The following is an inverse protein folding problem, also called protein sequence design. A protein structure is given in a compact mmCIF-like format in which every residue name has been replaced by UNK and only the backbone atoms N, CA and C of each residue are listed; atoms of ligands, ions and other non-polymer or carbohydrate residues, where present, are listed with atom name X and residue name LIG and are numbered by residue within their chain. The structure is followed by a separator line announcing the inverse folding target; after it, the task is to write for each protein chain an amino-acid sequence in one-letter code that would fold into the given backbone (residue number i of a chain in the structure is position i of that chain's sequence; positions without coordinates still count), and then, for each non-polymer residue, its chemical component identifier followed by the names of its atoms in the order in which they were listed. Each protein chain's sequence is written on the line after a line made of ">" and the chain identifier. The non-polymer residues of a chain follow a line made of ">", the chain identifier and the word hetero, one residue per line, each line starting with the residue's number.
data_IF_560002098973
#
_entry.id   IF_560002098973
#
_cell.length_a   1.000
_cell.length_b   1.000
_cell.length_c   1.000
_cell.angle_alpha   90.00
_cell.angle_beta   90.00
_cell.angle_gamma   90.00
#
_symmetry.space_group_name_H-M   'P 1'
#
loop_
_entity.id
_entity.type
_entity.pdbx_description
1 polymer ?
#
# COMPACT_ATOMS: atom_id res chain seq x y z
N UNK A 1 -17.22 -8.68 -2.66
CA UNK A 1 -17.09 -7.51 -3.10
C UNK A 1 -17.40 -6.52 -2.19
N UNK A 2 -18.90 -6.57 -1.65
CA UNK A 2 -19.39 -5.89 -0.35
C UNK A 2 -18.57 -5.86 0.85
N UNK A 3 -17.99 -6.68 1.32
CA UNK A 3 -17.32 -7.00 2.58
C UNK A 3 -15.69 -6.22 2.77
N UNK A 4 -15.47 -6.10 1.65
CA UNK A 4 -13.74 -5.26 1.30
C UNK A 4 -14.25 -3.37 1.53
N UNK A 5 -15.32 -3.12 0.70
CA UNK A 5 -15.75 -2.08 0.59
C UNK A 5 -16.10 -1.64 2.00
N UNK A 6 -17.12 -2.48 2.77
CA UNK A 6 -17.49 -1.88 3.55
C UNK A 6 -16.45 -2.06 4.72
N UNK A 7 -15.81 -2.56 5.18
CA UNK A 7 -14.32 -2.57 6.13
C UNK A 7 -13.27 -1.30 5.09
N UNK A 8 -13.09 -0.69 4.15
CA UNK A 8 -12.40 -0.04 3.73
C UNK A 8 -13.15 1.36 4.37
N UNK A 9 -14.74 1.16 3.72
CA UNK A 9 -15.38 2.42 4.96
C UNK A 9 -15.48 2.30 6.06
N UNK A 10 -15.47 1.32 6.95
CA UNK A 10 -15.34 2.02 8.28
C UNK A 10 -13.84 2.25 8.85
N UNK A 11 -13.15 1.52 8.22
CA UNK A 11 -11.58 2.25 8.59
C UNK A 11 -11.26 3.70 8.01
N UNK A 12 -12.03 4.10 7.54
CA UNK A 12 -12.38 5.52 6.91
C UNK A 12 -12.43 6.42 7.76
N UNK A 13 -13.90 5.60 8.17
CA UNK A 13 -14.74 6.40 9.55
C UNK A 13 -13.52 6.39 10.63
N UNK A 14 -13.46 5.65 11.47
CA UNK A 14 -12.43 5.30 12.35
C UNK A 14 -11.42 6.39 12.48
N UNK A 15 -10.73 6.19 10.83
CA UNK A 15 -9.35 6.80 11.38
C UNK A 15 -9.42 8.68 11.47
N UNK A 16 -10.89 8.81 10.47
CA UNK A 16 -11.07 10.18 10.86
C UNK A 16 -11.82 10.40 11.82
N UNK A 17 -12.62 10.03 13.11
CA UNK A 17 -12.86 9.79 14.24
C UNK A 17 -11.51 10.16 15.23
N UNK A 18 -10.77 9.41 14.75
CA UNK A 18 -9.04 9.23 15.79
C UNK A 18 -8.24 10.55 14.89
N UNK A 19 -8.19 10.80 14.15
CA UNK A 19 -7.12 12.30 13.75
C UNK A 19 -7.92 13.25 14.07
N UNK A 20 -9.88 13.43 13.96
CA UNK A 20 -10.39 14.65 14.75
C UNK A 20 -10.18 14.64 15.92
N UNK A 21 -9.67 13.29 17.12
CA UNK A 21 -9.90 13.36 18.26
C UNK A 21 -8.38 14.10 18.64
N UNK A 22 -6.91 13.53 17.96
CA UNK A 22 -6.15 14.10 17.42
C UNK A 22 -5.62 15.47 17.11
N UNK A 23 -6.86 16.03 16.56
CA UNK A 23 -6.21 17.70 15.54
C UNK A 23 -7.32 18.53 16.62
N UNK A 24 -7.96 18.03 17.81
CA UNK A 24 -8.62 19.56 18.95
C UNK A 24 -7.98 20.04 19.58
N UNK A 25 -6.76 19.45 19.47
CA UNK A 25 -5.32 20.26 20.52
C UNK A 25 -4.38 20.48 19.76
N UNK A 26 -5.16 21.78 18.29
CA UNK A 26 -4.79 22.71 17.91
C UNK A 26 -5.94 23.44 17.07
N UNK A 27 -5.89 24.49 17.07
CA UNK A 27 -7.01 25.56 17.00
C UNK A 27 -6.56 26.38 15.36
N UNK A 28 -6.93 26.73 14.87
CA UNK A 28 -7.46 26.61 13.45
C UNK A 28 -6.59 27.57 12.50
N UNK A 29 -6.99 27.42 11.49
CA UNK A 29 -6.73 28.36 10.08
C UNK A 29 -7.45 28.22 9.19
N UNK A 30 -7.65 29.81 9.16
CA UNK A 30 -8.88 30.76 8.00
C UNK A 30 -8.72 30.45 6.93
N UNK A 31 -10.22 30.64 6.46
CA UNK A 31 -10.25 30.66 4.86
C UNK A 31 -9.87 31.89 4.36
N UNK A 32 -8.86 31.91 3.09
CA UNK A 32 -9.40 32.74 1.88
C UNK A 32 -8.66 32.48 1.12
N UNK A 33 -9.12 32.04 -0.38
CA UNK A 33 -8.77 33.12 -1.73
C UNK A 33 -9.67 32.42 -3.01
N UNK A 34 -10.57 33.27 -3.06
CA UNK A 34 -10.92 33.82 -4.46
C UNK A 34 -10.29 34.02 -5.90
N UNK A 35 -11.11 33.14 -6.97
CA UNK A 35 -10.90 33.38 -8.21
C UNK A 35 -9.58 34.48 -9.11
N UNK A 36 -9.21 33.64 -10.17
CA UNK A 36 -8.94 33.96 -11.42
C UNK A 36 -8.22 33.40 -12.39
N UNK A 37 -7.87 32.72 -13.34
CA UNK A 37 -8.66 33.02 -14.66
C UNK A 37 -7.26 32.77 -15.11
N UNK A 38 -6.69 31.63 -16.24
CA UNK A 38 -6.78 31.48 -17.51
C UNK A 38 -6.04 32.49 -19.10
N UNK A 39 -4.22 32.11 -19.01
CA UNK A 39 -4.10 32.11 -20.50
C UNK A 39 -2.57 31.69 -20.40
N UNK A 40 -2.04 30.34 -20.76
CA UNK A 40 -0.61 30.19 -21.65
C UNK A 40 -0.21 29.07 -21.86
N UNK A 41 -0.94 28.23 -22.69
CA UNK A 41 -0.56 27.15 -22.59
C UNK A 41 0.55 26.48 -23.45
N UNK A 42 2.13 27.06 -23.40
CA UNK A 42 2.52 26.84 -24.08
C UNK A 42 4.15 27.17 -23.44
N UNK A 43 4.54 28.02 -22.19
CA UNK A 43 5.34 27.87 -21.13
C UNK A 43 4.80 27.52 -20.11
N UNK A 44 3.82 27.10 -19.68
CA UNK A 44 3.22 26.14 -18.46
C UNK A 44 3.86 25.22 -18.25
N UNK A 45 4.07 24.16 -19.22
CA UNK A 45 4.10 22.88 -18.60
C UNK A 45 5.88 22.71 -17.90
N UNK A 46 6.92 23.74 -18.33
CA UNK A 46 8.16 24.27 -17.74
C UNK A 46 7.66 24.63 -16.06
N UNK A 47 6.82 26.03 -16.47
CA UNK A 47 6.96 26.81 -15.17
C UNK A 47 6.11 26.00 -14.20
N UNK A 48 5.07 25.16 -14.18
CA UNK A 48 3.97 24.29 -13.82
C UNK A 48 5.26 22.95 -12.72
N UNK A 49 5.83 22.20 -14.01
CA UNK A 49 7.32 21.61 -13.29
C UNK A 49 7.83 22.19 -11.98
N UNK A 50 8.07 23.37 -12.70
CA UNK A 50 8.96 23.95 -11.76
C UNK A 50 8.03 25.02 -10.32
N UNK A 51 7.20 25.40 -10.54
CA UNK A 51 5.79 25.43 -9.40
C UNK A 51 5.51 24.35 -8.40
N UNK A 52 5.16 22.80 -9.28
CA UNK A 52 5.11 21.89 -8.32
C UNK A 52 6.68 21.64 -7.63
N UNK A 53 7.68 21.36 -7.98
CA UNK A 53 9.07 21.16 -7.06
C UNK A 53 9.04 22.08 -6.04
N UNK A 54 8.41 23.40 -6.60
CA UNK A 54 8.79 24.65 -5.08
C UNK A 54 7.42 24.83 -3.81
N UNK A 55 6.27 23.79 -4.62
CA UNK A 55 5.20 24.01 -3.31
C UNK A 55 5.15 22.80 -2.25
N UNK A 56 6.16 21.71 -2.63
CA UNK A 56 6.87 21.01 -1.49
C UNK A 56 8.18 21.36 -0.72
N UNK A 57 7.85 22.67 -0.52
CA UNK A 57 9.05 23.93 0.26
C UNK A 57 8.15 23.59 2.42
N UNK A 58 8.84 22.41 2.41
CA UNK A 58 8.77 22.09 3.99
C UNK A 58 9.11 23.42 4.94
N UNK A 59 7.85 23.41 5.28
CA UNK A 59 7.91 24.32 6.48
C UNK A 59 8.30 24.26 7.69
N UNK A 60 9.18 23.18 8.15
CA UNK A 60 9.74 22.36 9.14
C UNK A 60 11.00 22.53 9.08
N UNK A 61 11.81 23.76 9.68
CA UNK A 61 13.38 24.10 9.34
C UNK A 61 14.28 22.52 9.99
N UNK A 62 13.29 21.91 10.83
CA UNK A 62 14.18 20.71 11.95
C UNK A 62 14.12 19.70 11.39
N UNK A 63 12.82 19.26 10.89
CA UNK A 63 12.01 17.85 10.65
C UNK A 63 12.61 17.35 9.24
N UNK A 64 13.50 15.93 8.91
CA UNK A 64 13.51 15.99 7.84
C UNK A 64 12.56 15.34 6.87
N UNK A 65 12.22 15.13 5.77
CA UNK A 65 11.17 15.09 4.88
C UNK A 65 10.39 13.90 5.02
N UNK A 66 8.96 13.94 4.49
CA UNK A 66 7.61 13.28 4.91
C UNK A 66 8.15 11.77 4.33
N UNK A 67 7.90 10.76 5.19
CA UNK A 67 8.40 9.57 4.21
C UNK A 67 6.88 8.58 4.10
N UNK A 68 6.29 8.46 3.72
CA UNK A 68 4.83 7.96 3.02
C UNK A 68 5.21 6.19 2.76
N UNK A 69 5.02 5.64 3.85
CA UNK A 69 4.99 4.07 4.18
C UNK A 69 3.50 3.07 3.14
N UNK A 70 4.19 2.52 2.23
CA UNK A 70 2.68 1.84 1.60
C UNK A 70 3.12 0.34 2.17
N UNK A 71 1.84 -0.19 3.21
CA UNK A 71 1.89 -1.26 3.70
C UNK A 71 0.89 -2.40 2.83
N UNK A 72 1.54 -3.68 2.71
CA UNK A 72 0.51 -4.56 2.13
C UNK A 72 0.97 -5.99 2.27
N UNK A 73 -0.23 -6.65 2.92
CA UNK A 73 -0.38 -8.15 3.54
C UNK A 73 -0.78 -9.19 2.35
N UNK A 74 -0.51 -10.35 2.29
CA UNK A 74 -0.66 -10.89 0.95
C UNK A 74 -1.04 -12.35 1.16
N UNK A 75 -2.53 -12.44 1.14
CA UNK A 75 -2.70 -13.80 1.10
C UNK A 75 -2.48 -15.17 2.29
N UNK A 76 -1.47 -14.75 2.74
CA UNK A 76 -1.91 -15.50 4.71
C UNK A 76 -2.40 -15.69 5.55
N UNK A 77 -3.56 -14.63 5.84
CA UNK A 77 -4.44 -15.18 6.91
C UNK A 77 -5.13 -16.62 6.40
N UNK A 78 -5.64 -17.08 5.33
CA UNK A 78 -6.20 -18.42 5.28
C UNK A 78 -5.24 -19.69 5.25
N UNK A 79 -3.98 -19.20 5.86
CA UNK A 79 -2.96 -20.53 5.81
C UNK A 79 -2.57 -20.14 7.66
N UNK A 80 -2.84 -19.40 8.00
CA UNK A 80 -2.44 -19.21 9.42
C UNK A 80 -3.47 -20.53 10.14
N UNK A 81 -4.67 -20.52 10.06
CA UNK A 81 -5.43 -21.54 10.15
C UNK A 81 -5.20 -22.77 9.75
N UNK A 82 -4.04 -23.00 8.81
CA UNK A 82 -3.63 -24.34 7.54
C UNK A 82 -1.71 -24.37 7.59
N UNK A 83 -1.44 -24.55 8.68
CA UNK A 83 -0.03 -24.24 8.57
C UNK A 83 0.65 -25.71 8.04
N UNK A 84 -0.11 -26.93 7.35
CA UNK A 84 -0.27 -27.82 6.40
C UNK A 84 0.17 -27.39 4.99
N UNK A 85 -0.64 -25.87 4.76
CA UNK A 85 -0.66 -25.36 3.20
C UNK A 85 0.41 -24.51 2.45
N UNK A 86 1.49 -23.77 4.40
CA UNK A 86 2.42 -23.14 4.11
C UNK A 86 3.43 -23.20 2.66
N UNK A 87 4.03 -24.08 2.52
CA UNK A 87 4.55 -24.52 1.31
C UNK A 87 4.14 -25.20 -0.06
N UNK A 88 3.06 -25.38 -0.10
CA UNK A 88 1.85 -25.57 -0.82
C UNK A 88 1.56 -24.54 -1.81
N UNK A 89 1.26 -24.52 -3.40
CA UNK A 89 0.39 -23.42 -4.27
C UNK A 89 -1.02 -23.30 -3.63
N UNK A 90 -1.60 -22.22 -3.24
CA UNK A 90 -2.55 -21.83 -2.31
C UNK A 90 -3.33 -20.40 -3.52
N UNK A 91 -4.47 -20.84 -3.34
CA UNK A 91 -5.30 -19.99 -4.09
C UNK A 91 -6.49 -19.25 -2.84
N UNK A 92 -6.91 -18.33 -2.65
CA UNK A 92 -8.24 -17.93 -2.12
C UNK A 92 -9.50 -17.94 -3.36
N UNK A 93 -10.82 -18.56 -2.96
CA UNK A 93 -12.03 -18.07 -3.98
C UNK A 93 -12.98 -19.00 -2.72
N UNK A 94 -14.02 -18.32 -3.68
CA UNK A 94 -15.58 -18.27 -3.22
C UNK A 94 -15.96 -19.86 -3.46
N UNK A 95 -15.65 -20.62 -4.73
CA UNK A 95 -15.57 -21.62 -5.21
C UNK A 95 -14.52 -22.21 -5.42
N UNK A 96 -14.02 -23.90 -4.87
CA UNK A 96 -13.23 -24.95 -5.01
C UNK A 96 -13.60 -25.54 -6.10
N UNK A 97 -14.25 -25.56 -7.03
CA UNK A 97 -14.83 -26.31 -7.92
C UNK A 97 -13.92 -26.57 -9.24
N UNK A 98 -13.49 -27.23 -10.23
CA UNK A 98 -12.67 -27.02 -11.37
C UNK A 98 -13.46 -26.76 -12.64
N UNK A 99 -14.81 -26.53 -12.32
CA UNK A 99 -15.62 -25.86 -13.56
C UNK A 99 -16.32 -24.42 -12.74
N UNK A 100 -16.23 -24.11 -11.96
CA UNK A 100 -16.63 -22.89 -10.86
C UNK A 100 -15.82 -22.03 -12.63
N UNK A 101 -17.40 -20.41 -12.70
CA UNK A 101 -16.57 -19.61 -13.24
C UNK A 101 -16.36 -18.40 -12.07
N UNK A 102 -15.70 -18.77 -11.45
CA UNK A 102 -15.11 -17.84 -10.04
C UNK A 102 -14.26 -17.32 -10.35
N UNK A 103 -13.15 -16.50 -9.83
CA UNK A 103 -12.22 -15.81 -9.77
C UNK A 103 -11.05 -16.26 -8.57
N UNK A 104 -9.92 -16.54 -8.47
CA UNK A 104 -8.80 -16.55 -7.87
C UNK A 104 -8.81 -14.71 -7.12
N UNK A 105 -9.47 -14.63 -5.94
CA UNK A 105 -9.10 -13.29 -5.24
C UNK A 105 -8.13 -13.24 -4.55
N UNK A 106 -7.53 -13.73 -4.59
CA UNK A 106 -5.57 -13.72 -3.89
C UNK A 106 -5.09 -15.14 -3.79
N UNK A 107 -3.69 -14.89 -3.85
CA UNK A 107 -2.82 -16.19 -4.17
C UNK A 107 -1.27 -15.83 -3.54
N UNK A 108 -0.59 -17.16 -2.90
CA UNK A 108 -0.03 -16.80 -2.35
C UNK A 108 1.70 -16.85 -3.22
N UNK A 109 2.44 -16.62 -2.96
CA UNK A 109 3.90 -16.13 -3.90
C UNK A 109 4.37 -17.59 -4.60
N UNK A 110 3.70 -18.67 -3.97
CA UNK A 110 4.18 -20.39 -4.69
C UNK A 110 3.27 -20.30 -5.29
N UNK A 111 1.87 -19.95 -5.44
CA UNK A 111 0.83 -20.02 -6.93
C UNK A 111 1.63 -19.26 -8.10
N UNK A 112 2.45 -17.75 -7.45
CA UNK A 112 2.65 -16.89 -8.19
C UNK A 112 3.50 -17.32 -9.47
N UNK A 113 4.79 -18.00 -8.58
CA UNK A 113 5.40 -18.57 -9.42
C UNK A 113 5.36 -19.83 -10.91
N UNK A 114 4.11 -20.15 -10.73
CA UNK A 114 3.51 -20.61 -11.68
C UNK A 114 2.40 -20.17 -12.50
N UNK A 115 3.04 -18.88 -12.41
CA UNK A 115 2.32 -17.47 -13.23
C UNK A 115 0.56 -17.84 -12.97
N UNK A 116 0.18 -18.16 -11.62
CA UNK A 116 -1.17 -17.47 -11.17
C UNK A 116 -1.42 -16.54 -10.66
N UNK A 117 -2.01 -15.56 -10.81
CA UNK A 117 -2.24 -13.98 -10.52
C UNK A 117 -3.92 -13.73 -9.99
N UNK A 118 -4.33 -13.11 -9.05
CA UNK A 118 -5.57 -12.42 -8.54
C UNK A 118 -6.15 -12.00 -9.79
N UNK A 119 -7.60 -12.49 -9.86
CA UNK A 119 -8.57 -12.14 -11.03
C UNK A 119 -8.67 -13.39 -12.06
N UNK A 120 -7.44 -14.35 -11.84
CA UNK A 120 -8.05 -15.40 -12.75
C UNK A 120 -8.64 -15.79 -12.46
N UNK A 121 -9.54 -16.74 -13.19
CA UNK A 121 -10.50 -17.84 -13.19
C UNK A 121 -9.91 -19.25 -12.73
N UNK A 122 -10.35 -19.70 -12.06
CA UNK A 122 -9.48 -21.29 -11.45
C UNK A 122 -9.51 -21.48 -12.44
N UNK A 123 -10.30 -21.93 -13.40
CA UNK A 123 -10.37 -23.09 -14.44
C UNK A 123 -8.81 -22.91 -15.40
N UNK A 124 -8.41 -21.56 -15.39
CA UNK A 124 -7.12 -21.11 -15.91
C UNK A 124 -5.99 -21.40 -14.87
N UNK A 125 -6.49 -20.97 -13.76
CA UNK A 125 -5.42 -20.76 -12.73
C UNK A 125 -5.00 -22.59 -12.49
N UNK A 126 -5.93 -23.50 -12.12
CA UNK A 126 -5.67 -25.00 -12.24
C UNK A 126 -5.10 -25.37 -13.49
N UNK A 127 -4.87 -25.11 -14.20
CA UNK A 127 -4.36 -25.35 -16.30
C UNK A 127 -2.75 -25.07 -15.75
N UNK A 128 -2.74 -23.82 -15.63
CA UNK A 128 -1.13 -23.43 -15.34
C UNK A 128 -0.63 -24.10 -14.11
N UNK A 129 -1.62 -24.19 -12.87
CA UNK A 129 -0.87 -25.08 -11.79
C UNK A 129 -2.06 -25.98 -11.52
N UNK A 130 -1.54 -27.11 -11.98
CA UNK A 130 -2.40 -28.54 -11.69
C UNK A 130 -2.96 -29.06 -10.23
N UNK A 131 -1.55 -28.41 -9.22
CA UNK A 131 -1.26 -28.83 -8.01
C UNK A 131 -2.34 -27.14 -6.93
N UNK A 132 -2.77 -26.72 -7.49
CA UNK A 132 -3.15 -25.34 -6.50
C UNK A 132 -4.63 -26.10 -6.25
N UNK A 133 -4.13 -25.81 -4.68
CA UNK A 133 -5.34 -26.02 -3.37
C UNK A 133 -6.11 -24.28 -3.75
N UNK A 134 -7.47 -24.74 -3.97
CA UNK A 134 -8.21 -23.40 -3.29
C UNK A 134 -8.68 -23.64 -2.49
N UNK A 135 -8.77 -22.64 -1.52
CA UNK A 135 -9.48 -22.41 -0.13
C UNK A 135 -10.43 -21.27 -0.14
N UNK A 136 -11.70 -21.44 0.86
CA UNK A 136 -12.39 -20.55 1.19
C UNK A 136 -12.34 -19.31 1.47
N UNK A 137 -12.65 -18.08 1.91
CA UNK A 137 -12.61 -16.94 2.41
C UNK A 137 -12.80 -17.21 4.01
N UNK A 138 -11.79 -16.90 5.20
CA UNK A 138 -11.98 -16.31 6.48
C UNK A 138 -12.12 -14.99 6.99
N UNK A 139 -13.68 -14.48 6.53
CA UNK A 139 -13.74 -13.29 6.98
C UNK A 139 -13.63 -12.31 7.87
N UNK A 140 -13.48 -13.25 8.90
CA UNK A 140 -13.23 -13.23 10.89
C UNK A 140 -11.86 -12.82 11.06
N UNK A 141 -10.67 -13.60 10.23
CA UNK A 141 -9.60 -13.52 10.44
C UNK A 141 -8.98 -12.18 9.48
N UNK A 142 -9.60 -12.20 8.59
CA UNK A 142 -9.32 -10.96 8.06
C UNK A 142 -9.41 -9.51 8.35
N UNK A 143 -10.64 -9.38 9.17
CA UNK A 143 -10.94 -8.51 9.90
C UNK A 143 -10.05 -8.36 11.08
N UNK A 144 -9.88 -9.70 11.80
CA UNK A 144 -8.86 -9.06 13.10
C UNK A 144 -7.57 -8.79 13.14
N UNK A 145 -7.19 -9.29 11.59
CA UNK A 145 -6.04 -9.24 10.79
C UNK A 145 -5.67 -7.45 11.10
N UNK A 146 -6.74 -6.87 10.04
CA UNK A 146 -7.05 -5.87 9.10
C UNK A 146 -6.74 -4.53 10.86
N UNK A 147 -7.59 -4.85 12.11
CA UNK A 147 -7.87 -4.47 12.94
C UNK A 147 -6.43 -4.30 13.68
N UNK A 148 -5.38 -5.33 13.91
CA UNK A 148 -4.22 -5.62 14.33
C UNK A 148 -3.53 -4.53 13.66
N UNK A 149 -3.34 -5.21 12.26
CA UNK A 149 -2.58 -3.75 11.30
C UNK A 149 -2.46 -2.25 11.55
N UNK A 150 -4.08 -1.93 11.65
CA UNK A 150 -4.32 -0.15 11.67
C UNK A 150 -3.96 0.24 13.02
N UNK A 151 -3.79 -0.56 14.12
CA UNK A 151 -3.83 -0.50 15.33
C UNK A 151 -2.11 -0.02 15.64
N UNK A 152 -1.32 -0.80 14.99
CA UNK A 152 0.27 -0.69 14.33
C UNK A 152 0.10 0.54 13.91
N UNK A 153 -0.52 0.90 12.81
CA UNK A 153 -0.20 1.85 11.71
C UNK A 153 -0.40 3.21 12.74
N UNK A 154 -1.52 3.53 13.68
CA UNK A 154 -1.79 4.54 14.70
C UNK A 154 -1.11 4.89 15.36
N UNK A 155 -0.56 3.67 16.10
CA UNK A 155 0.87 3.44 17.12
C UNK A 155 1.84 4.24 16.52
N UNK A 156 2.28 4.48 15.16
CA UNK A 156 3.79 4.39 14.43
C UNK A 156 3.32 5.94 13.73
N UNK A 157 2.07 6.72 13.61
CA UNK A 157 1.85 7.54 12.86
C UNK A 157 0.84 8.33 13.03
N UNK A 158 0.97 9.52 13.50
CA UNK A 158 -0.49 10.53 13.98
C UNK A 158 -0.82 10.52 12.19
N UNK A 159 -0.95 10.58 11.17
CA UNK A 159 -1.24 10.57 9.71
C UNK A 159 -1.07 9.54 8.87
N UNK A 160 -2.61 9.21 8.97
CA UNK A 160 -2.79 7.43 7.82
C UNK A 160 -3.81 8.11 7.24
N UNK A 161 -3.81 7.38 5.90
CA UNK A 161 -4.47 7.45 5.39
C UNK A 161 -4.50 5.77 4.95
N UNK A 162 -5.57 5.24 4.84
CA UNK A 162 -6.32 3.96 4.65
C UNK A 162 -6.33 3.58 3.02
N UNK A 163 -5.92 2.59 2.22
CA UNK A 163 -6.26 2.53 0.60
C UNK A 163 -6.97 1.16 0.76
N UNK A 164 -6.85 -0.16 1.53
CA UNK A 164 -8.36 -0.97 1.59
C UNK A 164 -8.19 -1.21 2.86
N UNK A 165 -8.12 -2.48 2.99
CA UNK A 165 -8.15 -3.62 4.59
C UNK A 165 -6.59 -3.92 4.87
N UNK A 166 -5.43 -4.49 3.44
CA UNK A 166 -4.38 -4.49 3.64
C UNK A 166 -3.48 -3.72 3.31
N UNK A 167 -4.22 -2.01 2.80
CA UNK A 167 -3.04 -1.20 2.29
C UNK A 167 -3.79 0.17 2.99
N UNK A 168 -2.68 0.88 3.58
CA UNK A 168 -2.77 2.23 3.73
C UNK A 168 -1.17 3.01 3.98
N UNK A 169 -1.75 4.21 3.99
CA UNK A 169 -0.32 5.17 3.79
C UNK A 169 0.01 5.90 4.90
N UNK A 170 0.81 5.79 5.74
CA UNK A 170 1.53 6.25 7.11
C UNK A 170 2.76 7.53 6.85
N UNK A 171 2.14 8.69 7.49
CA UNK A 171 3.54 9.98 7.27
C UNK A 171 4.45 9.21 8.37
N UNK A 172 5.95 9.53 8.56
CA UNK A 172 6.68 9.04 9.26
C UNK A 172 7.85 10.98 9.71
N UNK A 173 7.69 10.89 10.52
CA UNK A 173 8.78 12.24 10.47
C UNK A 173 9.99 11.75 11.40
N UNK A 174 11.23 12.43 11.09
CA UNK A 174 12.17 11.78 11.55
C UNK A 174 13.06 13.26 12.09
N UNK A 175 14.21 13.45 12.67
CA UNK A 175 14.61 14.57 13.19
C UNK A 175 15.81 14.52 12.14
N UNK A 176 16.33 15.44 12.04
CA UNK A 176 17.51 16.29 10.96
C UNK A 176 18.61 15.27 11.58
N UNK A 177 19.16 14.30 11.26
CA UNK A 177 20.34 13.88 12.19
C UNK A 177 21.20 13.30 11.02
N UNK A 178 21.41 13.12 9.71
CA UNK A 178 22.10 13.01 8.84
C UNK A 178 22.34 11.04 8.35
N UNK A 179 21.50 10.52 8.91
CA UNK A 179 21.18 9.02 9.05
C UNK A 179 19.88 8.89 8.74
N UNK A 180 18.95 9.69 8.70
CA UNK A 180 17.60 9.59 8.13
C UNK A 180 16.85 8.41 7.37
N UNK A 181 17.79 7.87 6.58
CA UNK A 181 17.75 6.84 5.41
C UNK A 181 17.70 5.60 6.62
N UNK A 182 18.62 5.15 7.07
CA UNK A 182 19.37 4.32 7.89
C UNK A 182 17.60 4.24 9.35
N UNK A 183 17.42 5.63 9.87
CA UNK A 183 16.74 5.40 11.09
C UNK A 183 14.95 4.86 10.21
N UNK A 184 14.42 5.63 9.42
CA UNK A 184 13.46 5.34 8.57
C UNK A 184 13.27 3.64 8.04
N UNK A 185 14.38 3.14 7.66
CA UNK A 185 14.70 1.66 7.35
C UNK A 185 14.12 0.78 8.42
N UNK A 186 14.78 1.46 9.58
CA UNK A 186 14.81 0.31 10.66
C UNK A 186 13.69 0.53 11.66
N UNK A 187 13.03 1.79 11.44
CA UNK A 187 11.51 1.82 11.29
C UNK A 187 10.59 1.30 10.99
N UNK A 188 10.99 1.04 9.50
CA UNK A 188 10.17 0.31 8.77
C UNK A 188 9.91 -1.15 8.82
N UNK A 189 11.61 -1.56 9.42
CA UNK A 189 11.77 -3.10 9.68
C UNK A 189 10.87 -3.65 11.39
N UNK A 190 10.73 -2.32 12.41
CA UNK A 190 9.84 -2.41 13.42
C UNK A 190 9.01 -3.11 13.29
N UNK A 191 8.42 -1.87 12.54
CA UNK A 191 6.34 -2.05 12.12
C UNK A 191 6.67 -3.04 11.61
N UNK A 192 7.35 -3.45 10.48
CA UNK A 192 6.83 -5.14 10.11
C UNK A 192 7.18 -6.12 11.13
N UNK A 193 8.23 -5.88 12.13
CA UNK A 193 8.38 -6.93 13.05
C UNK A 193 7.35 -7.35 13.94
N UNK A 194 6.94 -5.82 14.46
CA UNK A 194 5.45 -6.14 15.38
C UNK A 194 4.15 -6.51 14.37
N UNK A 195 4.00 -6.33 13.00
CA UNK A 195 2.88 -6.38 12.55
C UNK A 195 2.81 -8.25 12.31
N UNK A 196 4.38 -9.19 12.38
CA UNK A 196 4.93 -9.85 12.16
C UNK A 196 4.30 -10.98 13.18
N UNK A 197 4.41 -10.49 14.69
CA UNK A 197 4.58 -10.80 15.94
C UNK A 197 3.17 -10.66 16.13
N UNK A 198 2.57 -10.03 15.51
CA UNK A 198 1.25 -9.78 16.31
C UNK A 198 -0.07 -10.52 15.23
N UNK A 199 0.15 -10.99 14.10
CA UNK A 199 -0.40 -11.18 13.11
C UNK A 199 -0.24 -12.94 12.22
N UNK A 200 0.85 -12.72 12.44
CA UNK A 200 1.41 -14.02 11.92
C UNK A 200 1.90 -13.80 10.32
N UNK A 201 1.81 -12.75 9.91
CA UNK A 201 1.11 -12.50 8.39
C UNK A 201 2.45 -11.36 8.38
N UNK A 202 3.25 -11.77 7.26
CA UNK A 202 4.43 -11.03 6.50
C UNK A 202 4.10 -9.71 5.96
N UNK A 203 4.63 -8.68 6.24
CA UNK A 203 4.35 -7.26 5.18
C UNK A 203 5.53 -6.88 4.66
N UNK A 204 5.27 -5.91 3.39
CA UNK A 204 5.79 -4.83 2.58
C UNK A 204 5.82 -3.56 2.64
N UNK A 205 6.97 -2.76 3.27
CA UNK A 205 6.39 -1.09 3.34
C UNK A 205 7.62 -0.85 2.08
N UNK A 206 7.23 0.11 1.28
CA UNK A 206 7.53 0.96 0.51
C UNK A 206 7.79 2.18 1.01
N UNK A 207 9.21 3.01 1.04
CA UNK A 207 9.05 4.47 1.90
C UNK A 207 9.97 5.13 0.57
N UNK A 208 8.89 6.47 0.49
CA UNK A 208 9.21 7.29 -0.37
C UNK A 208 8.95 8.62 0.09
N UNK A 209 9.15 9.72 -0.47
CA UNK A 209 9.13 11.29 0.00
C UNK A 209 7.53 11.61 -0.64
N UNK A 210 7.40 10.65 -1.62
CA UNK A 210 5.62 11.05 -2.18
C UNK A 210 5.44 9.39 -2.22
N UNK A 211 3.50 9.66 -2.12
CA UNK A 211 2.46 8.16 -2.55
C UNK A 211 3.04 7.98 -3.90
N UNK A 212 3.07 8.40 -4.98
CA UNK A 212 3.21 7.62 -5.92
C UNK A 212 4.77 6.62 -6.16
N UNK A 213 6.13 7.02 -5.57
CA UNK A 213 7.15 6.76 -5.13
C UNK A 213 7.07 5.59 -4.01
N UNK A 214 6.58 5.93 -3.03
CA UNK A 214 6.36 5.03 -2.24
C UNK A 214 5.63 3.90 -2.35
N UNK A 215 4.37 3.84 -3.25
CA UNK A 215 3.65 2.79 -3.87
C UNK A 215 4.45 1.91 -4.91
N UNK A 216 5.29 2.38 -5.45
CA UNK A 216 6.11 2.56 -6.50
C UNK A 216 7.62 1.05 -5.49
N UNK A 217 8.04 1.79 -4.43
CA UNK A 217 8.94 1.47 -3.84
C UNK A 217 8.43 -0.56 -3.00
N UNK A 218 7.02 -0.10 -2.74
CA UNK A 218 6.26 -1.30 -2.42
C UNK A 218 6.19 -1.92 -3.17
N UNK A 219 7.03 -2.32 -3.85
CA UNK A 219 6.33 -3.26 -5.79
C UNK A 219 7.82 -3.77 -5.58
N UNK A 220 8.56 -3.26 -5.12
CA UNK A 220 10.45 -3.67 -5.47
C UNK A 220 10.11 -4.57 -4.12
N UNK A 221 9.62 -4.21 -2.83
CA UNK A 221 9.94 -4.45 -1.53
C UNK A 221 9.42 -6.11 -1.65
N UNK A 222 8.25 -6.04 -2.15
CA UNK A 222 7.06 -7.42 -2.01
C UNK A 222 8.36 -8.73 -2.74
N UNK A 223 8.48 -10.13 -2.13
CA UNK A 223 7.39 -10.07 -0.94
C UNK A 223 8.67 -9.83 0.63
N UNK A 224 7.49 -9.39 1.81
CA UNK A 224 8.40 -9.73 2.60
C UNK A 224 9.77 -8.69 2.96
N UNK A 225 9.33 -7.96 2.35
CA UNK A 225 10.81 -6.74 2.67
C UNK A 225 10.25 -4.99 2.84
N UNK A 226 11.30 -4.09 3.24
CA UNK A 226 11.48 -2.75 2.66
C UNK A 226 12.47 -2.30 1.62
N UNK A 227 12.03 -1.32 1.23
CA UNK A 227 12.39 -0.60 -0.04
C UNK A 227 12.36 0.63 0.31
N UNK A 228 13.36 1.80 0.26
CA UNK A 228 13.52 2.88 0.08
C UNK A 228 13.91 3.90 -0.62
N UNK A 229 12.78 4.77 -1.52
CA UNK A 229 13.81 5.12 -2.82
C UNK A 229 13.77 7.14 -2.13
N UNK A 230 15.38 6.95 -2.74
CA UNK A 230 16.12 8.59 -1.74
C UNK A 230 15.71 9.58 -3.22
N UNK A 231 15.37 11.08 -2.49
CA UNK A 231 14.30 12.04 -2.98
C UNK A 231 15.76 12.57 -4.05
N UNK A 232 17.11 12.17 -3.83
CA UNK A 232 18.21 12.70 -4.86
C UNK A 232 17.61 12.22 -6.24
N UNK A 233 17.60 11.42 -6.63
CA UNK A 233 17.43 10.29 -8.14
C UNK A 233 16.48 9.76 -8.24
N UNK A 234 14.81 10.46 -8.25
CA UNK A 234 14.12 9.42 -8.72
C UNK A 234 13.40 8.78 -9.91
N UNK A 235 14.23 9.88 -11.04
CA UNK A 235 14.02 9.25 -12.32
C UNK A 235 14.58 7.91 -12.62
N UNK A 236 16.01 7.78 -12.55
CA UNK A 236 16.46 6.56 -12.36
C UNK A 236 15.96 5.55 -12.30
N UNK A 237 14.73 5.18 -11.16
CA UNK A 237 13.89 4.14 -10.31
C UNK A 237 12.52 4.32 -11.49
N UNK A 238 12.31 5.71 -11.50
CA UNK A 238 10.82 5.80 -12.25
C UNK A 238 11.26 5.02 -13.65
N UNK A 239 12.27 5.38 -14.57
CA UNK A 239 13.01 4.52 -15.60
C UNK A 239 13.07 3.11 -15.64
N UNK A 240 12.64 2.58 -14.46
CA UNK A 240 12.74 0.95 -14.19
C UNK A 240 11.34 0.69 -14.44
N UNK A 241 9.69 1.07 -14.66
CA UNK A 241 9.03 0.72 -14.11
C UNK A 241 8.49 0.93 -15.62
N UNK A 242 7.35 0.17 -15.98
CA UNK A 242 6.56 0.31 -17.43
C UNK A 242 5.14 1.20 -16.76
N UNK A 243 4.82 1.72 -18.09
CA UNK A 243 3.86 2.79 -17.78
C UNK A 243 2.54 2.29 -17.29
N UNK A 244 2.25 0.80 -17.26
CA UNK A 244 1.39 -0.09 -16.60
C UNK A 244 1.66 -0.27 -15.37
N UNK A 245 2.61 -0.05 -14.91
CA UNK A 245 3.41 0.02 -13.70
C UNK A 245 2.67 0.75 -12.53
N UNK A 246 2.66 2.24 -13.16
CA UNK A 246 1.63 3.22 -12.29
C UNK A 246 0.61 3.43 -11.96
N UNK A 247 0.41 3.82 -10.30
CA UNK A 247 -1.48 3.87 -10.22
C UNK A 247 -2.42 4.48 -11.09
N UNK A 248 -3.35 4.30 -11.10
CA UNK A 248 -4.72 4.63 -12.38
C UNK A 248 -4.44 4.66 -13.64
N UNK A 249 -2.89 3.42 -14.25
CA UNK A 249 -3.14 3.52 -15.53
C UNK A 249 -3.47 1.85 -15.68
N UNK A 250 -4.83 1.52 -16.10
CA UNK A 250 -5.19 0.40 -16.15
C UNK A 250 -5.19 -0.20 -18.19
N UNK A 251 -5.36 -1.29 -18.37
CA UNK A 251 -5.40 -1.78 -19.48
C UNK A 251 -5.65 -0.62 -20.55
N UNK A 252 -6.89 -0.27 -20.38
CA UNK A 252 -8.02 0.26 -21.75
C UNK A 252 -6.59 1.84 -21.62
N UNK A 253 -5.81 2.62 -20.65
CA UNK A 253 -5.26 3.63 -21.02
C UNK A 253 -3.81 3.36 -21.31
N UNK A 254 -3.09 2.34 -20.69
CA UNK A 254 -2.22 1.32 -21.73
C UNK A 254 -1.89 1.66 -23.19
N UNK A 255 -3.29 0.93 -23.27
CA UNK A 255 -3.27 0.38 -25.11
C UNK A 255 -3.58 2.18 -25.66
N UNK A 256 -3.97 2.92 -25.09
CA UNK A 256 -3.89 4.53 -25.99
C UNK A 256 -2.51 4.65 -25.84
#
# INVERSE_FOLDING_TARGET
>A
MNIIITQTCTLHIDINETNTNKNEKTLPITENLSKKNEEKENNEDEDINKSLETKWDVKHSSIAPNFIANYYENSSVGLISRPELINKPVGVSHSSGKNSGSDIASCNYIARSFGVRNGMLIAHAKKMCPNLIVIPYEFENYEKVTNVLYNVLINNSDNIQAVSCDEAYIEIWLPKTGTEEIDILEKAKNIRAEIKQKTQCNSSIGISTNILLARLATKKAKPDGEFYISPIAPESFIKQFNVSDLPGVGWSIEKK
#
